data_IF_384982089831
#
_entry.id   IF_384982089831
#
_cell.length_a   1.000
_cell.length_b   1.000
_cell.length_c   1.000
_cell.angle_alpha   90.00
_cell.angle_beta   90.00
_cell.angle_gamma   90.00
#
_symmetry.space_group_name_H-M   'P 1'
#
loop_
_entity.id
_entity.type
_entity.pdbx_description
1 polymer ?
#
# COMPACT_ATOMS: atom_id res chain seq x y z
N UNK A 1 7.38 -30.24 -1.20
CA UNK A 1 8.59 -28.84 -1.38
C UNK A 1 7.69 -27.68 -1.44
N UNK A 2 8.08 -26.75 -0.50
CA UNK A 2 7.47 -25.56 -0.92
C UNK A 2 8.64 -24.21 -0.79
N UNK A 3 8.21 -23.55 -2.19
CA UNK A 3 8.70 -22.45 -2.59
C UNK A 3 8.11 -22.30 -3.75
N UNK A 4 8.75 -21.06 -4.59
CA UNK A 4 7.86 -20.06 -4.95
C UNK A 4 8.58 -19.95 -6.63
N UNK A 5 8.19 -20.31 -8.06
CA UNK A 5 9.40 -20.48 -8.62
C UNK A 5 9.85 -18.59 -9.19
N UNK A 6 11.14 -18.83 -9.33
CA UNK A 6 11.23 -17.39 -10.17
C UNK A 6 11.66 -17.47 -11.21
N UNK A 7 11.75 -16.49 -12.31
CA UNK A 7 12.52 -16.52 -13.69
C UNK A 7 13.21 -15.27 -13.77
N UNK A 8 14.02 -15.11 -14.45
CA UNK A 8 15.19 -13.85 -15.04
C UNK A 8 14.13 -12.94 -15.35
N UNK A 9 13.89 -11.79 -14.80
CA UNK A 9 13.26 -10.64 -15.33
C UNK A 9 11.85 -10.35 -13.98
N UNK A 10 11.57 -11.57 -12.56
CA UNK A 10 11.16 -11.60 -11.80
C UNK A 10 11.83 -9.99 -11.05
N UNK A 11 10.62 -9.05 -10.40
CA UNK A 11 11.05 -8.29 -9.04
C UNK A 11 10.76 -9.21 -8.11
N UNK A 12 12.44 -9.07 -7.21
CA UNK A 12 12.49 -9.97 -5.69
C UNK A 12 12.65 -8.14 -5.10
N UNK A 13 11.95 -8.46 -4.27
CA UNK A 13 11.74 -7.71 -2.59
C UNK A 13 12.06 -8.39 -1.38
N UNK A 14 13.08 -8.07 -0.73
CA UNK A 14 13.43 -8.56 0.64
C UNK A 14 14.04 -7.31 1.56
N UNK A 15 13.43 -8.17 3.05
CA UNK A 15 13.69 -7.44 4.18
C UNK A 15 13.81 -7.97 5.41
N UNK A 16 13.73 -8.23 6.29
CA UNK A 16 13.73 -8.03 7.98
C UNK A 16 12.59 -9.81 7.92
N UNK A 17 11.17 -9.55 7.31
CA UNK A 17 10.52 -10.28 7.07
C UNK A 17 10.48 -11.66 6.23
N UNK A 18 10.86 -10.80 5.00
CA UNK A 18 11.25 -12.01 4.16
C UNK A 18 11.15 -11.64 2.85
N UNK A 19 10.88 -12.31 1.94
CA UNK A 19 11.07 -12.07 0.35
C UNK A 19 9.42 -12.02 -0.43
N UNK A 20 9.96 -11.50 -1.10
CA UNK A 20 8.75 -11.17 -2.17
C UNK A 20 8.88 -11.35 -3.61
N UNK A 21 8.13 -12.05 -4.66
CA UNK A 21 8.55 -12.24 -5.73
C UNK A 21 7.04 -11.66 -6.62
N UNK A 22 7.49 -10.94 -7.45
CA UNK A 22 6.87 -10.12 -7.92
C UNK A 22 6.84 -10.65 -9.78
N UNK A 23 6.15 -11.33 -10.51
CA UNK A 23 6.15 -11.65 -11.45
C UNK A 23 6.39 -10.34 -12.94
N UNK A 24 7.28 -10.72 -13.51
CA UNK A 24 7.73 -9.21 -14.67
C UNK A 24 6.25 -9.00 -14.90
N UNK A 25 5.63 -9.15 -15.55
CA UNK A 25 4.17 -9.00 -16.20
C UNK A 25 3.36 -8.11 -15.25
N UNK A 26 3.35 -8.17 -14.05
CA UNK A 26 2.70 -7.40 -12.83
C UNK A 26 3.41 -6.47 -12.09
N UNK A 27 4.98 -5.92 -12.41
CA UNK A 27 6.00 -5.07 -11.87
C UNK A 27 5.52 -3.52 -12.14
N UNK A 28 4.29 -3.20 -13.40
CA UNK A 28 4.10 -1.82 -13.12
C UNK A 28 2.94 -1.73 -12.21
N UNK A 29 1.54 -2.65 -12.55
CA UNK A 29 0.70 -2.75 -11.75
C UNK A 29 0.53 -2.84 -10.10
N UNK A 30 2.02 -3.33 -9.49
CA UNK A 30 2.33 -3.77 -8.07
C UNK A 30 2.65 -2.05 -8.44
N UNK A 31 3.83 -1.56 -8.56
CA UNK A 31 3.98 -0.29 -8.19
C UNK A 31 2.94 0.80 -8.03
N UNK A 32 2.46 0.82 -9.10
CA UNK A 32 1.46 1.86 -9.08
C UNK A 32 0.23 2.06 -8.26
N UNK A 33 0.40 0.03 -7.50
CA UNK A 33 -0.47 -0.09 -6.34
C UNK A 33 -0.06 0.39 -5.09
N UNK A 34 1.01 0.08 -4.76
CA UNK A 34 1.61 0.59 -3.77
C UNK A 34 2.08 1.84 -3.86
N UNK A 35 2.36 3.01 -4.69
CA UNK A 35 2.64 4.17 -4.57
C UNK A 35 1.33 5.02 -3.51
N UNK A 36 -0.05 4.48 -4.51
CA UNK A 36 -1.18 4.74 -4.19
C UNK A 36 -1.50 4.69 -2.77
N UNK A 37 -1.29 3.12 -2.18
CA UNK A 37 -1.18 2.39 -1.37
C UNK A 37 -0.51 3.02 0.26
N UNK A 38 0.52 3.67 -0.28
CA UNK A 38 1.64 4.29 0.96
C UNK A 38 0.90 5.94 0.60
N UNK A 39 0.67 6.29 0.00
CA UNK A 39 0.16 7.72 -0.28
C UNK A 39 -1.51 7.90 1.10
N UNK A 40 -2.21 6.45 0.54
CA UNK A 40 -3.14 6.78 1.91
C UNK A 40 -2.69 6.22 2.99
N UNK A 41 -2.11 5.28 2.97
CA UNK A 41 -1.30 5.19 4.98
C UNK A 41 -0.90 6.40 5.38
N UNK A 42 -0.21 7.16 4.76
CA UNK A 42 0.35 8.59 5.40
C UNK A 42 -0.40 9.72 5.51
N UNK A 43 -1.88 9.29 5.17
CA UNK A 43 -2.80 10.13 5.80
C UNK A 43 -3.35 9.54 6.13
N UNK A 44 -3.89 8.41 6.44
CA UNK A 44 -4.38 7.73 7.54
C UNK A 44 -3.74 8.15 9.23
N UNK A 45 -2.22 7.95 8.94
CA UNK A 45 -1.31 7.76 10.11
C UNK A 45 -1.99 9.91 10.49
N UNK A 46 -1.33 10.76 9.34
CA UNK A 46 -1.68 11.84 10.34
C UNK A 46 -2.92 12.23 10.83
N UNK A 47 -4.25 11.37 10.35
CA UNK A 47 -5.42 11.51 10.77
C UNK A 47 -5.42 11.03 12.50
N UNK A 48 -4.91 9.72 12.23
CA UNK A 48 -4.88 9.18 13.91
C UNK A 48 -4.18 10.38 14.60
N UNK A 49 -3.35 10.63 14.52
CA UNK A 49 -2.60 11.42 15.22
C UNK A 49 -3.14 12.87 15.45
N UNK A 50 -3.58 13.02 14.43
CA UNK A 50 -4.84 14.61 14.57
C UNK A 50 -6.15 14.42 15.60
N UNK A 51 -6.56 13.12 15.23
CA UNK A 51 -7.89 12.69 15.98
C UNK A 51 -7.42 12.24 17.32
N UNK A 52 -6.23 11.57 17.43
CA UNK A 52 -6.08 11.37 18.83
C UNK A 52 -6.74 9.96 18.96
N UNK A 53 -6.98 9.02 17.95
CA UNK A 53 -8.01 7.67 17.78
C UNK A 53 -7.30 6.31 17.56
N UNK A 54 -7.81 5.34 18.18
CA UNK A 54 -6.98 3.98 18.22
C UNK A 54 -6.77 3.85 16.74
N UNK A 55 -5.53 2.85 15.81
CA UNK A 55 -5.38 2.71 14.74
C UNK A 55 -6.78 2.11 14.30
N UNK A 56 -7.11 1.08 15.37
CA UNK A 56 -8.28 0.29 14.69
C UNK A 56 -9.81 0.90 14.13
N UNK A 57 -9.24 2.30 14.30
CA UNK A 57 -10.54 3.33 13.57
C UNK A 57 -10.45 3.19 11.88
N UNK A 58 -9.43 2.69 11.56
CA UNK A 58 -8.69 3.32 10.11
C UNK A 58 -8.74 2.04 9.29
N UNK A 59 -7.91 1.22 10.10
CA UNK A 59 -7.54 -0.14 9.92
C UNK A 59 -8.77 -0.92 10.14
N UNK A 60 -9.00 -2.26 9.08
CA UNK A 60 -8.37 -1.84 7.61
C UNK A 60 -8.42 -1.25 6.49
N UNK A 61 -7.80 -0.60 5.70
CA UNK A 61 -8.05 0.35 4.49
C UNK A 61 -9.08 -0.11 3.92
N UNK A 62 -10.21 0.21 3.85
CA UNK A 62 -11.43 0.05 3.15
C UNK A 62 -11.49 0.92 1.52
N UNK A 63 -12.02 0.38 0.76
CA UNK A 63 -12.49 1.23 -0.60
C UNK A 63 -13.27 2.79 -0.06
N UNK A 64 -13.86 3.12 0.66
CA UNK A 64 -14.34 4.42 1.41
C UNK A 64 -13.10 4.87 1.96
N UNK A 65 -12.05 4.26 2.54
CA UNK A 65 -11.24 5.04 3.17
C UNK A 65 -10.10 5.65 1.64
N UNK A 66 -10.04 5.23 0.38
CA UNK A 66 -9.36 5.35 -0.34
C UNK A 66 -10.29 6.55 -1.73
N UNK A 67 -11.60 6.45 -1.39
CA UNK A 67 -12.20 7.66 -1.65
C UNK A 67 -12.00 8.82 -0.95
N UNK A 68 -12.37 8.91 0.30
CA UNK A 68 -11.99 9.56 1.60
C UNK A 68 -10.93 10.27 1.00
N UNK A 69 -9.47 9.79 0.90
CA UNK A 69 -8.28 10.04 0.42
C UNK A 69 -8.51 11.23 -0.74
N UNK A 70 -8.83 10.53 -1.63
CA UNK A 70 -9.22 11.17 -3.39
C UNK A 70 -9.92 12.60 -3.48
N UNK A 71 -10.52 12.70 -2.35
CA UNK A 71 -11.85 14.30 -2.25
C UNK A 71 -10.81 14.78 -1.68
N UNK A 72 -10.06 14.10 -0.60
CA UNK A 72 -9.28 15.19 0.38
C UNK A 72 -8.30 15.59 -0.23
N UNK A 73 -7.31 15.37 -1.42
CA UNK A 73 -6.64 15.93 -2.25
C UNK A 73 -7.20 16.82 -3.06
N UNK A 74 -8.44 16.63 -3.71
CA UNK A 74 -9.35 17.40 -4.30
C UNK A 74 -9.44 18.85 -3.90
N UNK A 75 -9.71 18.96 -2.49
CA UNK A 75 -10.24 19.81 -1.57
C UNK A 75 -9.40 20.95 -1.39
N UNK A 76 -7.99 20.73 -1.35
CA UNK A 76 -6.53 21.58 -1.09
C UNK A 76 -6.08 21.81 -2.61
N UNK A 77 -6.75 21.32 -3.91
CA UNK A 77 -6.16 22.38 -4.98
C UNK A 77 -7.33 23.57 -5.26
#
# INVERSE_FOLDING_TARGET
MRGVAVVPGDLIVGDDDGIVVVPEKLIEEVIDWVEEHEAVEEWIKAKIEKEDVSPGKYYPITTQTIEDFHQSQDSQK
#
